data_IF_963898405402
#
_entry.id   IF_963898405402
#
_cell.length_a   1.000
_cell.length_b   1.000
_cell.length_c   1.000
_cell.angle_alpha   90.00
_cell.angle_beta   90.00
_cell.angle_gamma   90.00
#
_symmetry.space_group_name_H-M   'P 1'
#
loop_
_entity.id
_entity.type
_entity.pdbx_description
1 polymer ?
#
# COMPACT_ATOMS: atom_id res chain seq x y z
N UNK A 1 -7.82 6.89 -5.18
CA UNK A 1 -6.18 5.82 -5.19
C UNK A 1 -6.68 4.50 -5.96
N UNK A 2 -5.78 4.11 -7.12
CA UNK A 2 -6.27 2.74 -7.88
C UNK A 2 -5.69 1.39 -7.52
N UNK A 3 -3.93 1.75 -6.38
CA UNK A 3 -3.60 0.57 -6.40
C UNK A 3 -3.99 -0.78 -5.94
N UNK A 4 -5.08 -0.81 -4.98
CA UNK A 4 -5.65 -2.24 -4.24
C UNK A 4 -6.34 -2.87 -5.07
N UNK A 5 -7.62 -2.09 -6.19
CA UNK A 5 -7.97 -2.58 -6.87
C UNK A 5 -6.89 -3.66 -8.28
N UNK A 6 -5.80 -2.40 -8.75
CA UNK A 6 -4.97 -3.09 -9.81
C UNK A 6 -3.73 -4.16 -9.10
N UNK A 7 -3.34 -3.88 -7.55
CA UNK A 7 -2.71 -4.78 -7.24
C UNK A 7 -3.49 -6.30 -6.65
N UNK A 8 -4.94 -6.29 -6.66
CA UNK A 8 -5.61 -7.43 -6.74
C UNK A 8 -5.85 -8.02 -8.04
N UNK A 9 -5.59 -7.44 -9.07
CA UNK A 9 -5.80 -8.07 -10.45
C UNK A 9 -4.81 -8.84 -10.81
N UNK A 10 -3.51 -8.30 -10.15
CA UNK A 10 -2.19 -9.06 -10.80
C UNK A 10 -2.31 -9.95 -9.86
N UNK A 11 -2.37 -9.89 -8.82
CA UNK A 11 -2.56 -11.36 -8.27
C UNK A 11 -3.95 -12.47 -8.78
N UNK A 12 -4.74 -11.90 -8.56
CA UNK A 12 -6.08 -12.78 -9.64
C UNK A 12 -5.38 -13.41 -10.69
N UNK A 13 -4.48 -12.47 -12.08
CA UNK A 13 -4.07 -13.02 -12.95
C UNK A 13 -2.94 -13.82 -13.14
N UNK A 14 -1.72 -13.84 -11.71
CA UNK A 14 -1.34 -14.29 -11.02
C UNK A 14 -1.36 -16.01 -10.61
N UNK A 15 -2.43 -16.01 -9.83
CA UNK A 15 -3.40 -17.57 -9.70
C UNK A 15 -4.06 -18.16 -10.94
N UNK A 16 -4.35 -17.46 -12.07
CA UNK A 16 -4.80 -17.84 -13.19
C UNK A 16 -4.34 -18.47 -14.05
N UNK A 17 -3.25 -17.75 -14.86
CA UNK A 17 -2.12 -18.14 -15.96
C UNK A 17 -0.58 -18.91 -15.16
N UNK A 18 0.15 -19.92 -16.03
CA UNK A 18 1.42 -20.37 -15.44
C UNK A 18 2.12 -19.32 -16.17
N UNK A 19 1.98 -18.70 -16.92
CA UNK A 19 2.94 -17.36 -17.38
C UNK A 19 2.45 -15.99 -17.94
N UNK A 20 3.70 -15.18 -18.23
CA UNK A 20 3.03 -13.35 -18.68
C UNK A 20 2.46 -13.78 -20.11
N UNK A 21 2.89 -15.01 -20.99
CA UNK A 21 2.48 -15.20 -22.10
C UNK A 21 1.36 -15.74 -22.17
N UNK A 22 0.78 -16.38 -21.36
CA UNK A 22 -0.87 -16.90 -21.49
C UNK A 22 -2.14 -16.37 -20.79
N UNK A 23 -1.36 -14.51 -21.04
CA UNK A 23 -2.49 -13.41 -20.36
C UNK A 23 -2.85 -13.15 -21.69
N UNK A 24 -3.90 -12.31 -21.99
CA UNK A 24 -4.91 -12.36 -23.01
C UNK A 24 -4.08 -10.70 -23.63
N UNK A 25 -3.63 -10.52 -24.99
CA UNK A 25 -3.39 -9.53 -25.36
C UNK A 25 -4.11 -7.83 -25.22
N UNK A 26 -5.15 -7.95 -24.83
CA UNK A 26 -6.05 -6.91 -24.91
C UNK A 26 -6.00 -6.75 -22.76
N UNK A 27 -5.78 -7.54 -22.16
CA UNK A 27 -5.11 -7.45 -20.73
C UNK A 27 -3.67 -6.78 -20.52
N UNK A 28 -2.97 -7.66 -21.45
CA UNK A 28 -1.67 -7.17 -21.26
C UNK A 28 -1.27 -5.91 -21.46
N UNK A 29 -1.86 -5.22 -22.41
CA UNK A 29 -2.07 -3.83 -23.04
C UNK A 29 -2.45 -3.14 -21.92
N UNK A 30 -3.05 -3.23 -21.53
CA UNK A 30 -3.92 -2.21 -20.19
C UNK A 30 -2.83 -2.21 -19.27
N UNK A 31 -2.33 -3.52 -18.77
CA UNK A 31 -1.11 -4.09 -17.64
C UNK A 31 -0.09 -2.74 -17.74
N UNK A 32 0.21 -2.97 -18.99
CA UNK A 32 1.57 -2.40 -19.81
C UNK A 32 1.34 -0.96 -19.90
N UNK A 33 0.51 -0.49 -20.44
CA UNK A 33 0.07 1.07 -20.79
C UNK A 33 -0.22 2.18 -19.37
N UNK A 34 -1.37 1.07 -18.62
CA UNK A 34 -2.30 1.72 -17.40
C UNK A 34 -1.71 1.62 -16.06
N UNK A 35 -0.76 0.61 -15.63
CA UNK A 35 -0.38 -0.03 -14.33
C UNK A 35 1.50 0.41 -14.34
N UNK A 36 2.00 -0.11 -15.19
CA UNK A 36 3.67 0.01 -15.29
C UNK A 36 4.14 0.84 -15.75
N UNK A 37 3.45 1.32 -17.09
CA UNK A 37 3.69 2.56 -17.98
C UNK A 37 4.98 1.71 -18.75
N UNK A 38 5.55 0.78 -19.01
CA UNK A 38 6.33 -0.18 -19.44
C UNK A 38 5.69 -1.04 -19.53
N UNK A 39 6.73 -2.31 -21.07
CA UNK A 39 5.86 -3.41 -21.56
C UNK A 39 6.53 -4.32 -19.71
N UNK A 40 6.31 -5.78 -20.39
CA UNK A 40 6.72 -6.51 -19.12
C UNK A 40 7.84 -7.20 -19.29
N UNK A 41 8.61 -6.94 -20.64
CA UNK A 41 10.25 -7.04 -20.98
C UNK A 41 10.92 -5.90 -20.22
N UNK A 42 10.60 -4.73 -20.67
CA UNK A 42 11.08 -3.41 -19.61
C UNK A 42 11.48 -3.84 -18.44
N UNK A 43 10.49 -4.06 -17.43
CA UNK A 43 9.88 -4.23 -16.18
C UNK A 43 10.84 -5.90 -16.12
N UNK A 44 11.02 -6.55 -16.70
CA UNK A 44 11.64 -7.80 -16.58
C UNK A 44 13.39 -7.52 -16.39
N UNK A 45 13.71 -6.82 -17.42
CA UNK A 45 15.27 -6.10 -17.51
C UNK A 45 15.19 -5.37 -15.96
N UNK A 46 14.44 -4.25 -15.92
CA UNK A 46 14.59 -3.47 -14.43
C UNK A 46 14.57 -4.29 -13.85
N UNK A 47 13.93 -5.66 -13.03
CA UNK A 47 14.16 -6.58 -12.18
C UNK A 47 15.37 -7.34 -12.45
N UNK A 48 15.37 -7.79 -13.33
CA UNK A 48 16.76 -8.29 -13.13
C UNK A 48 18.24 -7.98 -12.92
N UNK A 49 18.18 -6.48 -13.64
CA UNK A 49 19.25 -5.80 -12.85
C UNK A 49 19.06 -5.64 -11.42
N UNK A 50 17.82 -4.90 -10.99
CA UNK A 50 17.66 -5.26 -9.18
C UNK A 50 18.34 -6.15 -8.78
N UNK A 51 17.97 -7.57 -9.18
CA UNK A 51 18.22 -8.90 -8.48
C UNK A 51 19.56 -9.44 -8.91
N UNK A 52 20.71 -8.96 -9.88
CA UNK A 52 21.93 -9.50 -10.30
C UNK A 52 22.60 -8.90 -8.97
N UNK A 53 22.37 -7.89 -8.68
CA UNK A 53 23.58 -7.50 -7.28
C UNK A 53 23.31 -7.83 -6.23
N UNK A 54 21.98 -8.24 -5.97
CA UNK A 54 21.33 -8.55 -4.26
C UNK A 54 21.38 -10.35 -4.42
N UNK A 55 20.37 -11.10 -5.09
CA UNK A 55 20.71 -12.51 -5.58
C UNK A 55 20.11 -12.99 -6.44
N UNK A 56 21.48 -13.42 -7.76
CA UNK A 56 21.18 -14.28 -9.19
C UNK A 56 20.23 -14.95 -8.86
N UNK A 57 19.97 -15.74 -7.68
CA UNK A 57 19.07 -16.92 -7.92
C UNK A 57 18.18 -17.02 -8.74
N UNK A 58 17.18 -15.80 -7.90
CA UNK A 58 15.89 -15.35 -8.55
C UNK A 58 15.82 -15.04 -9.52
N UNK A 59 17.22 -14.61 -10.88
CA UNK A 59 17.12 -14.69 -11.91
C UNK A 59 17.11 -16.05 -12.62
N UNK A 60 17.98 -16.63 -12.23
CA UNK A 60 18.45 -18.50 -12.63
C UNK A 60 16.79 -19.41 -12.67
N UNK A 61 16.17 -18.89 -11.09
CA UNK A 61 14.78 -19.44 -11.55
C UNK A 61 13.76 -18.91 -12.57
N UNK A 62 13.63 -17.63 -12.33
CA UNK A 62 12.45 -16.86 -13.04
C UNK A 62 13.35 -17.61 -14.45
N UNK A 63 14.19 -17.70 -14.86
CA UNK A 63 14.52 -18.49 -16.62
C UNK A 63 14.03 -19.83 -16.62
N UNK A 64 13.88 -20.60 -15.47
CA UNK A 64 13.58 -21.86 -16.03
C UNK A 64 12.31 -22.15 -15.42
N UNK A 65 11.45 -20.81 -14.71
CA UNK A 65 9.96 -20.73 -14.34
C UNK A 65 9.22 -19.95 -14.23
N UNK A 66 8.68 -19.92 -15.95
CA UNK A 66 7.72 -18.67 -16.18
C UNK A 66 6.89 -17.82 -15.14
N UNK A 67 6.05 -19.06 -14.48
CA UNK A 67 5.15 -18.77 -13.03
C UNK A 67 6.32 -17.77 -12.37
N UNK A 68 7.39 -18.09 -12.08
CA UNK A 68 8.36 -16.85 -11.31
C UNK A 68 8.55 -16.07 -11.65
N UNK A 69 9.26 -16.07 -12.98
CA UNK A 69 9.59 -14.71 -13.65
C UNK A 69 8.02 -13.70 -13.49
N UNK A 70 6.62 -14.42 -14.07
CA UNK A 70 5.77 -13.33 -13.67
C UNK A 70 5.61 -12.87 -12.35
N UNK A 71 6.06 -13.94 -11.31
CA UNK A 71 5.96 -12.87 -10.53
C UNK A 71 6.31 -12.06 -9.29
N UNK A 72 7.83 -12.36 -10.32
CA UNK A 72 8.83 -11.46 -10.16
C UNK A 72 8.07 -9.65 -10.76
N UNK A 73 7.85 -9.90 -12.16
CA UNK A 73 7.13 -8.53 -12.87
C UNK A 73 6.33 -8.16 -12.21
N UNK A 74 5.05 -8.70 -11.83
CA UNK A 74 4.22 -8.15 -11.17
C UNK A 74 4.80 -7.38 -9.84
N UNK A 75 5.63 -8.06 -8.92
CA UNK A 75 6.25 -7.66 -7.53
C UNK A 75 6.65 -6.47 -7.61
N UNK A 76 7.40 -6.19 -9.01
CA UNK A 76 7.95 -4.82 -9.00
C UNK A 76 7.05 -3.94 -9.14
N UNK A 77 5.87 -3.81 -9.46
CA UNK A 77 4.79 -2.71 -9.57
C UNK A 77 4.66 -2.40 -7.56
N UNK A 78 4.53 -3.20 -6.84
CA UNK A 78 4.74 -2.95 -5.16
C UNK A 78 5.60 -2.63 -4.94
N UNK A 79 6.60 -2.55 -5.53
CA UNK A 79 7.89 -1.80 -5.18
C UNK A 79 8.36 -0.64 -5.61
N UNK A 80 7.61 -0.46 -7.01
CA UNK A 80 7.78 0.82 -7.91
C UNK A 80 6.22 1.62 -6.67
N UNK A 81 5.17 1.31 -6.80
CA UNK A 81 3.96 1.99 -6.16
C UNK A 81 4.77 2.55 -4.86
N UNK A 82 5.14 1.55 -4.24
CA UNK A 82 5.73 2.59 -2.91
C UNK A 82 6.82 3.49 -2.98
N UNK A 83 7.88 3.47 -3.59
CA UNK A 83 8.78 3.83 -3.99
C UNK A 83 8.44 5.51 -4.59
N UNK A 84 7.13 5.05 -5.48
CA UNK A 84 6.76 7.02 -6.31
C UNK A 84 5.84 7.63 -4.75
N UNK A 85 4.85 6.65 -3.53
CA UNK A 85 4.44 7.71 -3.06
C UNK A 85 5.71 8.10 -2.11
N UNK A 86 6.55 7.19 -1.72
CA UNK A 86 8.08 7.86 -0.70
C UNK A 86 8.15 9.38 -1.27
N UNK A 87 8.80 9.49 -2.56
CA UNK A 87 9.14 10.63 -3.76
C UNK A 87 8.43 11.31 -3.78
N UNK A 88 7.08 11.51 -3.52
CA UNK A 88 5.75 12.32 -4.08
C UNK A 88 6.12 12.68 -5.58
N UNK A 89 6.08 11.44 -6.03
CA UNK A 89 6.03 11.13 -7.71
C UNK A 89 4.59 11.45 -7.97
N UNK A 90 4.16 13.04 -8.62
CA UNK A 90 2.59 13.31 -8.68
C UNK A 90 2.10 12.27 -10.09
N UNK A 91 2.97 12.08 -11.40
CA UNK A 91 2.75 11.10 -12.28
C UNK A 91 1.99 9.82 -11.89
N UNK A 92 3.08 9.24 -11.34
CA UNK A 92 2.17 8.06 -10.26
C UNK A 92 1.21 7.94 -8.80
N UNK A 93 0.73 9.17 -8.98
CA UNK A 93 -0.22 9.06 -7.89
C UNK A 93 -1.68 8.27 -7.62
N UNK A 94 -2.21 7.97 -8.43
CA UNK A 94 -3.34 7.35 -8.97
C UNK A 94 -2.51 5.38 -7.92
N UNK A 95 -1.80 5.70 -8.29
CA UNK A 95 -1.06 4.01 -8.19
C UNK A 95 -0.08 4.00 -6.51
N UNK A 96 -0.18 5.31 -5.66
CA UNK A 96 0.49 5.19 -4.56
C UNK A 96 0.22 4.36 -3.58
N UNK A 97 1.19 3.38 -3.04
CA UNK A 97 1.10 2.39 -2.34
C UNK A 97 0.86 3.05 -0.60
N UNK A 98 -0.03 3.50 0.17
CA UNK A 98 0.17 4.11 1.48
C UNK A 98 -0.63 3.01 2.28
N UNK A 99 0.29 2.83 3.28
CA UNK A 99 -0.29 1.77 4.12
C UNK A 99 -1.10 2.62 5.38
N UNK A 100 -2.26 2.10 4.90
CA UNK A 100 -3.45 3.15 6.15
C UNK A 100 -4.54 2.36 6.51
N UNK A 101 -4.86 2.22 7.80
CA UNK A 101 -6.14 1.84 8.87
C UNK A 101 -7.28 2.18 8.93
N UNK A 102 -8.04 1.65 9.63
CA UNK A 102 -9.02 3.05 10.01
C UNK A 102 -8.95 3.55 11.40
N UNK A 103 -7.74 3.40 12.32
CA UNK A 103 -7.41 4.16 12.93
C UNK A 103 -7.27 5.80 12.46
N UNK A 104 -6.55 5.76 11.52
CA UNK A 104 -6.53 7.09 10.96
C UNK A 104 -7.56 8.08 10.49
N UNK A 105 -8.80 6.90 10.31
CA UNK A 105 -10.08 8.09 10.25
C UNK A 105 -10.77 8.37 11.28
N UNK A 106 -10.83 7.39 12.19
CA UNK A 106 -11.26 7.71 13.09
C UNK A 106 -10.56 8.84 13.72
N UNK A 107 -9.28 8.99 13.82
CA UNK A 107 -8.21 10.27 13.96
C UNK A 107 -9.11 11.55 13.60
N UNK A 108 -9.12 11.50 12.11
CA UNK A 108 -9.21 12.53 11.23
C UNK A 108 -11.11 13.25 11.76
N UNK A 109 -11.57 12.20 12.42
CA UNK A 109 -13.01 12.37 12.77
C UNK A 109 -12.55 13.01 13.87
N UNK A 110 -11.89 12.55 15.16
CA UNK A 110 -11.92 13.31 16.09
C UNK A 110 -11.29 14.79 16.16
N UNK A 111 -9.77 14.49 15.54
CA UNK A 111 -9.43 16.13 15.21
C UNK A 111 -10.04 17.36 14.37
N UNK A 112 -11.46 16.66 13.40
CA UNK A 112 -12.04 18.04 12.39
C UNK A 112 -12.22 19.22 13.28
N UNK A 113 -12.35 20.24 12.51
CA UNK A 113 -12.46 21.64 12.88
C UNK A 113 -11.60 22.29 13.68
N UNK A 114 -9.90 21.35 14.31
CA UNK A 114 -9.37 22.03 14.93
C UNK A 114 -8.52 22.27 14.43
N UNK A 115 -7.15 22.46 15.03
CA UNK A 115 -6.08 22.86 14.25
C UNK A 115 -5.23 21.77 13.99
N UNK A 116 -5.38 20.86 14.48
CA UNK A 116 -4.51 19.65 14.15
C UNK A 116 -5.80 19.17 12.84
N UNK A 117 -6.46 19.19 12.42
CA UNK A 117 -7.20 19.26 11.16
C UNK A 117 -5.91 18.86 9.91
N UNK A 118 -5.33 20.02 9.67
CA UNK A 118 -4.24 20.03 9.04
C UNK A 118 -2.90 19.02 9.37
N UNK A 119 -2.67 18.15 8.61
CA UNK A 119 -1.14 17.19 8.59
C UNK A 119 -0.07 17.66 9.41
N UNK A 120 0.04 19.38 9.14
CA UNK A 120 1.27 19.95 9.30
C UNK A 120 1.68 20.68 10.47
N UNK A 121 0.30 20.37 11.57
CA UNK A 121 0.23 20.69 12.60
C UNK A 121 -0.06 19.76 13.62
N UNK A 122 0.30 18.05 12.94
CA UNK A 122 0.29 17.04 13.75
C UNK A 122 1.79 16.57 14.45
N UNK A 123 2.52 16.90 15.02
CA UNK A 123 3.55 16.25 15.91
C UNK A 123 2.75 15.01 16.69
N UNK A 124 3.98 13.97 16.30
CA UNK A 124 3.69 12.51 16.98
C UNK A 124 3.91 12.37 18.43
N UNK A 125 4.52 13.29 18.74
CA UNK A 125 4.75 13.24 20.67
C UNK A 125 3.41 14.03 20.74
N UNK A 126 2.53 15.07 20.66
CA UNK A 126 1.58 16.05 20.83
C UNK A 126 0.39 15.22 21.01
N UNK A 127 0.17 14.34 19.44
CA UNK A 127 -0.64 13.57 19.62
C UNK A 127 -0.88 11.83 20.16
N UNK A 128 0.52 11.79 20.70
CA UNK A 128 0.48 10.60 21.87
C UNK A 128 -0.13 11.08 23.25
N UNK A 129 0.36 12.81 23.47
CA UNK A 129 0.35 13.24 24.58
C UNK A 129 -1.34 13.59 24.83
N UNK A 130 -2.27 14.18 23.71
CA UNK A 130 -3.42 14.20 23.66
C UNK A 130 -4.01 12.96 23.43
N UNK A 131 -4.34 11.84 22.99
CA UNK A 131 -4.78 10.50 23.09
C UNK A 131 -4.52 10.15 24.59
N UNK A 132 -3.24 10.27 25.08
CA UNK A 132 -3.49 9.15 26.47
C UNK A 132 -4.18 10.11 27.49
N UNK A 133 -3.94 11.51 27.36
CA UNK A 133 -4.87 12.34 28.21
C UNK A 133 -6.38 12.51 27.90
N UNK A 134 -6.96 12.16 26.81
CA UNK A 134 -8.13 12.61 26.42
C UNK A 134 -8.59 10.67 26.82
N UNK A 135 -7.97 10.08 27.08
CA UNK A 135 -8.19 8.40 27.13
C UNK A 135 -8.67 8.62 28.52
N UNK A 136 -8.12 8.79 29.23
CA UNK A 136 -8.04 9.05 31.09
C UNK A 136 -9.20 9.31 31.12
N UNK A 137 -9.41 10.89 30.72
CA UNK A 137 -10.61 11.67 30.90
C UNK A 137 -11.51 11.27 31.17
N UNK A 138 -11.76 10.16 29.38
CA UNK A 138 -12.88 9.24 28.59
C UNK A 138 -13.23 8.10 30.13
N UNK A 139 -11.99 7.56 30.43
CA UNK A 139 -11.94 6.40 31.11
C UNK A 139 -13.15 6.86 32.66
N UNK A 140 -12.50 8.11 32.65
CA UNK A 140 -12.49 8.85 34.27
C UNK A 140 -14.46 8.87 34.33
N UNK A 141 -14.68 9.17 33.52
CA UNK A 141 -16.31 10.04 33.15
C UNK A 141 -17.12 8.70 33.18
N UNK A 142 -16.68 7.67 32.22
CA UNK A 142 -17.42 6.39 31.75
C UNK A 142 -17.60 5.28 33.62
N UNK A 143 -16.06 5.65 34.04
CA UNK A 143 -16.37 5.16 35.23
C UNK A 143 -17.31 5.80 36.32
N UNK A 144 -17.58 6.34 36.19
CA UNK A 144 -18.34 7.38 37.23
C UNK A 144 -19.79 7.58 36.42
N UNK A 145 -20.30 7.61 35.66
CA UNK A 145 -21.32 7.39 34.64
C UNK A 145 -21.70 5.45 35.43
N UNK A 146 -21.29 4.52 34.96
CA UNK A 146 -21.47 3.06 35.60
C UNK A 146 -21.13 3.42 36.85
N UNK A 147 -20.83 3.70 37.69
CA UNK A 147 -21.04 3.66 39.19
C UNK A 147 -22.32 4.36 39.40
N UNK A 148 -22.49 5.05 39.10
CA UNK A 148 -23.64 6.38 39.49
C UNK A 148 -24.61 5.45 39.05
N UNK A 149 -25.26 4.67 37.98
CA UNK A 149 -26.00 4.04 37.39
C UNK A 149 -26.25 2.69 37.57
N UNK A 150 -25.44 1.93 38.72
CA UNK A 150 -25.31 1.01 39.46
C UNK A 150 -26.03 1.07 41.17
N UNK A 151 -26.18 2.10 41.50
CA UNK A 151 -26.31 2.90 42.96
C UNK A 151 -27.99 3.72 42.90
N UNK A 152 -28.49 3.20 41.47
CA UNK A 152 -30.21 3.72 41.47
C UNK A 152 -30.86 2.04 41.00
#
# INVERSE_FOLDING_TARGET
MFFPARARKLYELYRRHESLDEIDAETRAVIEARYFRKSFEEVWQDTRAFFAVRDPREIEQAEQNPKHKMALVFRWYFGHSQRAAMQGLEEYRVDFQVHCGPALGAFNQWVRGTVRESWRNRHVDEIGELMMRETAVCLEQRLDELVNAGAR
#
